data_IF_690602449222
#
_entry.id   IF_690602449222
#
_cell.length_a   1.000
_cell.length_b   1.000
_cell.length_c   1.000
_cell.angle_alpha   90.00
_cell.angle_beta   90.00
_cell.angle_gamma   90.00
#
_symmetry.space_group_name_H-M   'P 1'
#
loop_
_entity.id
_entity.type
_entity.pdbx_description
1 polymer ?
#
# COMPACT_ATOMS: atom_id res chain seq x y z
N UNK A 1 -27.73 -22.74 -9.65
CA UNK A 1 -26.87 -23.50 -8.86
C UNK A 1 -26.29 -24.34 -9.28
N UNK A 2 -24.71 -24.09 -9.64
CA UNK A 2 -23.69 -25.60 -9.95
C UNK A 2 -23.10 -25.64 -9.35
N UNK A 3 -23.27 -26.77 -8.91
CA UNK A 3 -22.13 -27.40 -8.05
C UNK A 3 -21.02 -27.22 -8.49
N UNK A 4 -19.97 -26.42 -7.54
CA UNK A 4 -19.10 -26.47 -8.18
C UNK A 4 -18.22 -28.22 -7.93
N UNK A 5 -17.32 -28.55 -8.45
CA UNK A 5 -16.89 -29.95 -8.60
C UNK A 5 -15.95 -29.76 -7.47
N UNK A 6 -16.15 -31.09 -6.78
CA UNK A 6 -15.66 -31.70 -5.12
C UNK A 6 -13.81 -30.95 -5.38
N UNK A 7 -13.23 -31.39 -6.51
CA UNK A 7 -11.59 -30.60 -6.37
C UNK A 7 -11.55 -29.84 -6.38
N UNK A 8 -12.25 -28.11 -6.70
CA UNK A 8 -12.38 -26.99 -6.72
C UNK A 8 -12.36 -26.24 -5.08
N UNK A 9 -13.04 -27.16 -3.79
CA UNK A 9 -13.12 -26.83 -2.36
C UNK A 9 -11.66 -27.45 -1.43
N UNK A 10 -10.93 -28.18 -2.52
CA UNK A 10 -9.76 -28.46 -1.60
C UNK A 10 -8.33 -28.30 -2.12
N UNK A 11 -8.79 -26.85 -3.19
CA UNK A 11 -7.29 -26.03 -3.32
C UNK A 11 -7.50 -24.90 -2.72
N UNK A 12 -6.34 -25.44 -1.81
CA UNK A 12 -5.92 -24.27 -0.56
C UNK A 12 -5.32 -22.61 -1.42
N UNK A 13 -5.98 -21.39 -0.74
CA UNK A 13 -6.05 -20.42 -1.08
C UNK A 13 -5.05 -20.23 -1.65
N UNK A 14 -3.42 -20.24 -1.26
CA UNK A 14 -2.50 -20.44 -1.22
C UNK A 14 -1.76 -21.08 -2.23
N UNK A 15 -2.01 -21.61 -3.14
CA UNK A 15 -2.33 -22.58 -4.15
C UNK A 15 -2.67 -21.89 -5.77
N UNK A 16 -3.95 -21.74 -5.51
CA UNK A 16 -4.86 -20.23 -6.14
C UNK A 16 -3.78 -19.18 -6.17
N UNK A 17 -3.69 -18.57 -5.36
CA UNK A 17 -2.46 -17.33 -5.51
C UNK A 17 -1.13 -17.57 -6.35
N UNK A 18 -0.71 -18.59 -6.19
CA UNK A 18 0.57 -18.87 -6.59
C UNK A 18 0.38 -19.61 -8.26
N UNK A 19 -0.83 -19.69 -8.21
CA UNK A 19 -1.26 -19.95 -9.77
C UNK A 19 -1.70 -18.95 -10.42
N UNK A 20 -2.27 -17.81 -10.05
CA UNK A 20 -2.86 -16.66 -10.10
C UNK A 20 -1.18 -15.45 -10.62
N UNK A 21 -0.15 -15.49 -9.62
CA UNK A 21 0.87 -15.32 -9.54
C UNK A 21 1.62 -15.55 -11.02
N UNK A 22 1.52 -16.91 -11.63
CA UNK A 22 2.39 -17.35 -12.30
C UNK A 22 1.94 -16.33 -13.54
N UNK A 23 0.96 -16.89 -13.75
CA UNK A 23 -0.11 -16.38 -14.90
C UNK A 23 0.29 -14.80 -15.02
N UNK A 24 0.16 -14.17 -14.25
CA UNK A 24 0.33 -12.21 -14.65
C UNK A 24 2.21 -11.87 -15.61
N UNK A 25 1.51 -11.43 -16.09
CA UNK A 25 2.54 -10.76 -17.02
C UNK A 25 3.85 -10.36 -16.25
N UNK A 26 5.27 -10.48 -16.59
CA UNK A 26 6.65 -10.01 -15.61
C UNK A 26 6.55 -8.87 -15.18
N UNK A 27 6.02 -7.98 -16.48
CA UNK A 27 5.70 -6.24 -15.65
C UNK A 27 5.17 -5.74 -14.80
N UNK A 28 3.89 -6.86 -14.45
CA UNK A 28 3.11 -6.23 -13.31
C UNK A 28 3.89 -7.30 -12.05
N UNK A 29 4.40 -8.12 -12.30
CA UNK A 29 5.42 -8.50 -11.13
C UNK A 29 6.37 -7.99 -10.39
N UNK A 30 7.24 -6.72 -11.68
CA UNK A 30 7.89 -5.61 -11.10
C UNK A 30 7.01 -4.89 -10.59
N UNK A 31 6.05 -4.59 -11.01
CA UNK A 31 5.50 -3.32 -10.67
C UNK A 31 4.93 -3.69 -9.21
N UNK A 32 4.19 -4.78 -8.81
CA UNK A 32 4.00 -5.16 -7.17
C UNK A 32 5.18 -4.77 -6.50
N UNK A 33 6.24 -5.94 -6.93
CA UNK A 33 7.96 -5.12 -6.19
C UNK A 33 8.06 -3.66 -5.90
N UNK A 34 7.71 -3.13 -6.79
CA UNK A 34 8.19 -1.64 -6.72
C UNK A 34 7.28 -1.28 -5.56
N UNK A 35 5.97 -1.11 -5.56
CA UNK A 35 4.60 -1.02 -5.00
C UNK A 35 4.96 -1.31 -3.67
N UNK A 36 5.40 -2.91 -3.19
CA UNK A 36 6.01 -3.65 -1.93
C UNK A 36 6.72 -2.62 -1.23
N UNK A 37 7.91 -2.18 -1.89
CA UNK A 37 9.41 -1.33 -1.27
C UNK A 37 8.81 -0.17 -1.08
N UNK A 38 7.97 0.26 -2.16
CA UNK A 38 7.38 1.96 -1.70
C UNK A 38 6.43 1.96 -0.33
N UNK A 39 5.67 0.78 -0.04
CA UNK A 39 5.05 0.53 0.90
C UNK A 39 5.96 0.56 2.03
N UNK A 40 6.93 -0.12 2.26
CA UNK A 40 7.82 -0.30 3.26
C UNK A 40 8.82 1.09 3.58
N UNK A 41 8.97 1.77 2.90
CA UNK A 41 9.41 3.15 2.75
C UNK A 41 8.30 3.86 3.33
N UNK A 42 7.32 4.39 2.64
CA UNK A 42 6.59 4.75 3.53
C UNK A 42 6.22 4.46 5.19
N UNK A 43 6.08 3.07 5.57
CA UNK A 43 6.22 2.96 7.38
C UNK A 43 6.97 3.55 7.77
N UNK A 44 8.30 3.66 7.45
CA UNK A 44 9.59 3.94 7.83
C UNK A 44 9.41 5.32 8.43
N UNK A 45 8.60 6.25 6.97
CA UNK A 45 8.50 7.40 7.21
C UNK A 45 7.72 7.61 8.14
N UNK A 46 6.43 6.80 8.41
CA UNK A 46 5.20 7.36 9.38
C UNK A 46 5.97 7.33 10.57
N UNK A 47 6.38 6.14 10.52
CA UNK A 47 6.87 5.84 11.82
C UNK A 47 7.99 7.03 13.01
N UNK A 48 9.10 7.51 11.61
CA UNK A 48 9.58 8.71 11.98
C UNK A 48 9.10 9.79 12.32
N UNK A 49 7.72 10.67 11.49
CA UNK A 49 6.62 11.50 11.73
C UNK A 49 6.68 11.25 12.79
N UNK A 50 5.70 10.12 13.70
CA UNK A 50 5.47 9.64 14.54
C UNK A 50 5.97 10.02 15.75
N UNK A 51 7.44 9.25 15.64
CA UNK A 51 8.39 9.70 16.97
C UNK A 51 8.77 10.82 17.03
N UNK A 52 9.11 12.05 15.79
CA UNK A 52 9.26 12.91 15.77
C UNK A 52 8.13 14.13 16.78
N UNK A 53 7.44 13.78 16.77
CA UNK A 53 6.03 14.32 17.65
C UNK A 53 6.15 15.15 18.64
N UNK A 54 7.01 13.36 19.90
CA UNK A 54 7.40 13.67 21.10
C UNK A 54 8.47 14.75 21.22
N UNK A 55 9.66 14.67 20.45
CA UNK A 55 11.06 15.85 20.63
C UNK A 55 10.29 17.22 20.36
N UNK A 56 9.56 16.90 19.46
CA UNK A 56 8.99 18.23 18.97
C UNK A 56 8.01 19.28 20.02
N UNK A 57 7.22 18.01 20.61
CA UNK A 57 6.07 18.92 21.55
C UNK A 57 7.51 19.31 22.82
N UNK A 58 8.71 18.63 23.15
CA UNK A 58 9.06 18.28 24.14
C UNK A 58 10.00 19.71 24.28
N UNK A 59 10.25 20.05 22.71
CA UNK A 59 11.35 21.85 22.87
C UNK A 59 10.09 22.82 22.99
N UNK A 60 8.95 22.79 22.16
CA UNK A 60 7.83 23.79 22.36
C UNK A 60 7.54 23.90 23.69
N UNK A 61 7.11 23.12 24.66
CA UNK A 61 6.67 23.02 25.75
C UNK A 61 8.23 23.32 26.88
N UNK A 62 9.31 22.96 26.79
CA UNK A 62 10.41 23.70 27.40
C UNK A 62 11.95 23.59 26.93
N UNK A 63 11.73 24.44 26.25
CA UNK A 63 13.33 24.66 25.21
C UNK A 63 14.48 24.90 26.25
N UNK A 64 14.33 25.70 27.21
CA UNK A 64 15.55 25.66 28.38
C UNK A 64 16.09 24.55 28.53
N UNK A 65 15.08 23.74 29.21
CA UNK A 65 15.26 22.18 29.70
C UNK A 65 15.89 21.30 28.71
N UNK A 66 15.54 21.76 27.31
CA UNK A 66 15.98 20.52 26.00
C UNK A 66 17.65 21.23 25.71
N UNK A 67 17.95 22.81 25.54
CA UNK A 67 19.02 23.42 25.06
C UNK A 67 20.36 22.81 26.43
N UNK A 68 19.77 22.60 27.15
CA UNK A 68 20.75 22.40 28.89
C UNK A 68 20.98 20.86 28.08
N UNK A 69 20.99 20.05 27.70
CA UNK A 69 21.17 18.69 26.68
C UNK A 69 22.52 19.24 25.70
N UNK A 70 23.90 18.64 26.16
CA UNK A 70 24.91 19.07 25.60
C UNK A 70 24.87 19.00 23.97
N UNK A 71 24.54 17.59 23.72
CA UNK A 71 24.11 16.79 22.18
C UNK A 71 23.13 18.04 21.18
N UNK A 72 22.33 18.93 22.24
CA UNK A 72 21.22 19.47 21.40
C UNK A 72 21.89 20.48 21.39
N UNK A 73 22.49 21.45 22.23
CA UNK A 73 23.45 22.70 22.45
C UNK A 73 24.01 22.63 21.26
N UNK A 74 24.72 21.43 20.90
CA UNK A 74 26.01 21.53 19.78
C UNK A 74 25.51 21.43 18.22
N UNK A 75 24.31 20.54 18.61
CA UNK A 75 23.98 20.93 17.09
C UNK A 75 22.86 21.79 17.14
N UNK A 76 22.31 22.50 17.59
CA UNK A 76 21.67 24.20 17.56
C UNK A 76 22.65 24.67 17.25
N UNK A 77 24.00 24.95 17.57
CA UNK A 77 25.20 25.56 17.39
C UNK A 77 25.44 25.35 15.88
N UNK A 78 25.46 24.38 15.31
CA UNK A 78 26.12 23.84 13.93
C UNK A 78 24.71 24.50 13.35
N UNK A 79 23.46 24.18 13.24
CA UNK A 79 22.37 25.29 12.87
C UNK A 79 22.25 27.23 13.21
N UNK A 80 23.07 27.54 13.88
CA UNK A 80 23.44 28.78 14.62
C UNK A 80 22.07 29.61 15.26
N UNK A 81 21.90 28.54 16.01
CA UNK A 81 20.51 28.68 16.43
C UNK A 81 21.48 29.15 18.31
N UNK A 82 21.65 30.65 18.95
CA UNK A 82 22.46 30.76 19.86
C UNK A 82 21.41 31.19 21.86
N UNK A 83 20.16 31.40 21.21
CA UNK A 83 18.89 31.09 22.21
C UNK A 83 18.06 29.70 22.08
N UNK A 84 17.69 29.65 23.05
CA UNK A 84 16.76 27.86 23.66
C UNK A 84 15.59 28.55 22.75
N UNK A 85 14.79 29.62 22.62
CA UNK A 85 13.44 30.09 22.07
C UNK A 85 13.41 29.76 20.57
N UNK A 86 14.45 29.79 20.19
CA UNK A 86 14.83 30.16 18.65
C UNK A 86 15.35 28.67 17.84
N UNK A 87 15.19 27.34 18.84
CA UNK A 87 15.57 26.03 18.52
C UNK A 87 13.57 25.47 18.24
N UNK A 88 12.61 26.52 18.10
CA UNK A 88 11.68 26.20 17.90
C UNK A 88 11.13 25.98 16.42
N UNK A 89 11.52 27.21 15.86
CA UNK A 89 11.52 27.40 14.44
C UNK A 89 12.64 26.43 13.63
N UNK A 90 13.16 25.80 13.85
CA UNK A 90 14.00 24.91 12.46
C UNK A 90 13.72 24.01 12.90
N UNK A 91 13.13 23.31 14.50
CA UNK A 91 12.62 21.81 14.62
C UNK A 91 11.23 21.91 13.90
N UNK A 92 10.45 22.78 13.95
CA UNK A 92 8.97 23.06 13.24
C UNK A 92 9.12 22.67 11.68
N UNK A 93 9.77 23.20 11.01
CA UNK A 93 10.74 23.34 9.84
C UNK A 93 10.79 22.17 9.36
N UNK A 94 11.49 21.44 9.77
CA UNK A 94 12.07 19.74 9.48
C UNK A 94 10.70 19.05 9.80
N UNK A 95 10.19 19.22 10.95
CA UNK A 95 9.07 18.57 11.69
C UNK A 95 7.44 18.58 10.40
N UNK A 96 7.77 19.42 9.96
CA UNK A 96 6.14 20.07 8.94
C UNK A 96 6.93 19.46 7.28
N UNK A 97 8.10 19.78 6.83
CA UNK A 97 8.90 19.00 5.67
C UNK A 97 8.77 17.57 6.11
N UNK A 98 8.73 16.81 7.24
CA UNK A 98 8.90 15.66 7.21
C UNK A 98 7.53 14.76 7.40
N UNK A 99 6.62 15.60 7.74
CA UNK A 99 5.46 15.23 7.29
C UNK A 99 4.57 15.18 6.33
N UNK A 100 4.86 16.31 5.80
CA UNK A 100 4.44 16.90 4.37
C UNK A 100 5.25 15.44 3.19
N UNK A 101 6.58 15.27 3.39
CA UNK A 101 7.66 14.11 2.54
C UNK A 101 6.50 12.68 2.98
N UNK A 102 6.35 12.23 4.65
CA UNK A 102 5.46 11.37 4.77
C UNK A 102 3.96 11.05 3.75
N UNK A 103 3.19 12.44 3.91
CA UNK A 103 1.87 12.06 3.55
C UNK A 103 1.97 12.06 1.84
N UNK A 104 3.50 12.95 1.29
CA UNK A 104 3.22 12.28 0.01
C UNK A 104 3.73 11.16 -0.79
N UNK A 105 4.97 10.72 0.15
CA UNK A 105 5.20 9.06 0.11
C UNK A 105 3.38 8.06 -0.01
N UNK A 106 2.94 8.51 1.20
CA UNK A 106 1.68 7.55 1.40
C UNK A 106 0.28 7.31 0.24
N UNK A 107 0.43 9.23 0.00
CA UNK A 107 -0.48 9.48 -1.42
C UNK A 107 -0.33 8.51 -2.76
N UNK A 108 1.35 8.47 -3.11
CA UNK A 108 2.10 7.80 -4.35
C UNK A 108 2.12 6.65 -3.85
N UNK A 109 2.07 5.63 -2.85
CA UNK A 109 1.93 4.18 -2.36
C UNK A 109 -0.10 3.76 -2.59
N UNK A 110 -0.77 4.60 -2.58
CA UNK A 110 -2.16 4.61 -2.62
C UNK A 110 -2.34 4.46 -3.66
N UNK A 111 -2.03 5.86 -5.02
CA UNK A 111 -2.38 5.80 -6.53
C UNK A 111 -1.75 4.66 -7.18
N UNK A 112 -0.49 4.13 -6.84
CA UNK A 112 0.32 3.34 -7.31
C UNK A 112 -0.49 1.76 -7.17
N UNK A 113 -1.13 1.78 -5.87
CA UNK A 113 -1.68 0.49 -5.31
C UNK A 113 -3.08 0.38 -6.21
N UNK A 114 -3.49 1.43 -6.12
CA UNK A 114 -4.65 1.50 -6.75
C UNK A 114 -4.46 1.43 -8.14
N UNK A 115 -3.72 1.96 -8.86
CA UNK A 115 -3.80 1.73 -10.33
C UNK A 115 -3.29 0.89 -10.88
N UNK A 116 -2.45 -0.07 -9.89
CA UNK A 116 -1.64 -1.69 -10.19
C UNK A 116 -3.36 -2.51 -10.35
N UNK A 117 -3.29 -2.83 -8.89
CA UNK A 117 -5.15 -3.21 -9.06
C UNK A 117 -6.07 -2.92 -9.89
N UNK A 118 -6.30 -1.50 -10.34
CA UNK A 118 -7.46 -1.77 -11.72
C UNK A 118 -6.70 -2.16 -12.76
N UNK A 119 -5.80 -2.10 -13.19
CA UNK A 119 -5.28 -2.32 -14.33
C UNK A 119 -5.08 -3.69 -14.48
N UNK A 120 -4.51 -4.53 -13.14
CA UNK A 120 -4.08 -5.79 -13.54
C UNK A 120 -5.38 -6.64 -13.57
N UNK A 121 -7.01 -6.10 -12.79
CA UNK A 121 -8.01 -6.46 -12.84
C UNK A 121 -9.13 -6.61 -14.15
N UNK A 122 -8.31 -5.20 -15.10
CA UNK A 122 -8.84 -5.34 -16.21
C UNK A 122 -8.27 -6.03 -17.62
N UNK A 123 -6.87 -6.18 -17.45
CA UNK A 123 -5.86 -7.71 -17.80
C UNK A 123 -6.16 -8.75 -17.93
N UNK A 124 -6.87 -9.23 -16.14
CA UNK A 124 -7.35 -10.39 -15.90
C UNK A 124 -8.93 -10.83 -16.65
N UNK A 125 -9.82 -9.85 -16.41
CA UNK A 125 -10.99 -9.27 -16.94
C UNK A 125 -11.01 -9.75 -18.49
N UNK A 126 -10.04 -8.90 -19.38
CA UNK A 126 -10.42 -9.41 -20.71
C UNK A 126 -9.79 -10.36 -20.90
N UNK A 127 -8.85 -11.04 -20.61
CA UNK A 127 -8.82 -13.04 -20.53
C UNK A 127 -9.81 -13.53 -20.47
N UNK A 128 -10.58 -13.51 -19.52
CA UNK A 128 -11.68 -14.36 -19.17
C UNK A 128 -12.97 -14.20 -19.98
N UNK A 129 -12.90 -12.80 -20.53
CA UNK A 129 -13.96 -12.49 -21.60
C UNK A 129 -13.37 -13.50 -22.62
N UNK A 130 -12.49 -13.49 -23.37
CA UNK A 130 -12.31 -13.70 -24.43
C UNK A 130 -11.94 -15.59 -24.53
N UNK A 131 -11.52 -15.83 -23.08
CA UNK A 131 -11.35 -17.16 -23.22
C UNK A 131 -13.36 -17.74 -23.17
N UNK A 132 -14.00 -17.07 -22.72
CA UNK A 132 -15.43 -16.80 -22.51
C UNK A 132 -15.57 -17.41 -24.15
N UNK A 133 -15.77 -16.13 -24.32
CA UNK A 133 -16.06 -15.85 -26.27
C UNK A 133 -15.81 -17.42 -27.10
N UNK A 134 -14.26 -17.85 -27.10
CA UNK A 134 -14.22 -19.15 -27.48
C UNK A 134 -14.89 -20.19 -26.71
N UNK A 135 -15.92 -20.37 -26.16
CA UNK A 135 -16.09 -21.70 -25.65
C UNK A 135 -17.28 -21.94 -26.76
N UNK A 136 -17.58 -23.29 -26.56
CA UNK A 136 -18.51 -23.98 -27.79
C UNK A 136 -19.88 -23.32 -27.31
N UNK A 137 -20.47 -22.99 -28.47
CA UNK A 137 -21.93 -22.56 -28.30
C UNK A 137 -23.17 -23.15 -27.83
N UNK A 138 -22.86 -24.61 -27.38
CA UNK A 138 -23.40 -25.49 -26.42
C UNK A 138 -23.64 -25.14 -24.65
N UNK A 139 -22.70 -24.11 -24.01
CA UNK A 139 -22.10 -23.73 -23.02
C UNK A 139 -23.28 -22.33 -23.07
N UNK A 140 -22.78 -21.42 -24.76
CA UNK A 140 -23.69 -20.47 -24.48
C UNK A 140 -24.92 -20.22 -24.15
N UNK A 141 -25.68 -21.31 -24.54
CA UNK A 141 -27.19 -21.56 -24.23
C UNK A 141 -27.48 -22.09 -23.18
N UNK A 142 -26.97 -22.66 -22.34
CA UNK A 142 -27.57 -22.55 -21.29
C UNK A 142 -26.91 -21.97 -19.55
N UNK A 143 -26.31 -20.77 -20.55
CA UNK A 143 -26.12 -19.77 -19.41
C UNK A 143 -26.28 -18.21 -19.51
N UNK A 144 -27.10 -17.33 -18.73
CA UNK A 144 -27.10 -16.17 -18.78
C UNK A 144 -25.86 -14.91 -18.97
N UNK A 145 -26.36 -14.61 -20.08
CA UNK A 145 -24.90 -13.22 -20.40
C UNK A 145 -24.41 -12.36 -19.31
N UNK A 146 -25.42 -11.98 -18.50
CA UNK A 146 -25.32 -11.09 -17.55
C UNK A 146 -24.70 -11.65 -16.19
N UNK A 147 -24.54 -12.97 -15.95
CA UNK A 147 -24.09 -13.68 -15.14
C UNK A 147 -22.49 -13.96 -15.12
N UNK A 148 -21.81 -14.01 -16.62
CA UNK A 148 -20.74 -14.12 -16.71
C UNK A 148 -20.14 -13.04 -16.91
N UNK A 149 -20.93 -12.00 -17.21
CA UNK A 149 -19.94 -10.28 -17.23
C UNK A 149 -20.30 -9.90 -16.22
N UNK A 150 -20.75 -10.09 -14.88
CA UNK A 150 -20.96 -9.49 -13.85
C UNK A 150 -19.91 -10.14 -12.51
N UNK A 151 -20.23 -11.73 -13.52
CA UNK A 151 -19.56 -12.33 -12.57
C UNK A 151 -17.71 -12.54 -12.58
N UNK A 152 -17.22 -12.02 -14.12
CA UNK A 152 -15.93 -11.82 -13.96
C UNK A 152 -15.67 -10.82 -13.34
N UNK A 153 -16.33 -9.46 -13.52
CA UNK A 153 -16.28 -8.63 -12.90
C UNK A 153 -15.95 -7.67 -11.61
N UNK A 154 -17.59 -8.69 -10.79
CA UNK A 154 -17.08 -8.79 -9.16
C UNK A 154 -15.98 -9.48 -8.71
N UNK A 155 -15.50 -10.36 -9.55
CA UNK A 155 -14.51 -11.75 -8.29
C UNK A 155 -13.17 -11.29 -9.37
N UNK A 156 -13.08 -10.36 -10.25
CA UNK A 156 -11.92 -10.28 -10.79
C UNK A 156 -11.17 -8.85 -9.85
N UNK A 157 -12.26 -8.09 -9.27
CA UNK A 157 -12.09 -6.63 -8.33
C UNK A 157 -11.92 -7.31 -7.14
N UNK A 158 -12.65 -8.07 -6.98
CA UNK A 158 -12.75 -9.13 -5.28
C UNK A 158 -11.36 -9.74 -5.19
N UNK A 159 -10.93 -10.69 -6.15
CA UNK A 159 -9.36 -11.24 -5.79
C UNK A 159 -8.19 -9.76 -5.95
N UNK A 160 -8.58 -9.05 -6.63
CA UNK A 160 -7.50 -7.34 -6.64
C UNK A 160 -7.51 -7.26 -5.32
N UNK A 161 -8.60 -6.61 -5.05
CA UNK A 161 -8.41 -6.31 -3.65
C UNK A 161 -8.11 -7.74 -2.80
N UNK A 162 -8.48 -8.81 -2.39
CA UNK A 162 -8.35 -9.60 -1.50
C UNK A 162 -6.64 -10.16 -1.73
N UNK A 163 -6.05 -9.64 -2.89
CA UNK A 163 -4.00 -9.23 -2.70
C UNK A 163 -3.46 -8.19 -2.28
N UNK A 164 -3.73 -7.16 -2.50
CA UNK A 164 -3.14 -5.80 -2.00
C UNK A 164 -4.15 -5.70 -0.58
N UNK A 165 -4.82 -6.26 0.07
CA UNK A 165 -5.60 -5.19 1.15
C UNK A 165 -4.54 -6.29 2.33
N UNK A 166 -4.71 -7.52 2.16
CA UNK A 166 -4.02 -8.77 3.97
C UNK A 166 -2.31 -7.43 3.75
N UNK A 167 -1.49 -7.66 2.40
CA UNK A 167 -0.05 -6.70 2.33
C UNK A 167 -0.01 -5.42 2.77
N UNK A 168 -1.37 -4.74 2.66
CA UNK A 168 -1.02 -3.48 3.28
C UNK A 168 -1.65 -3.43 4.24
N UNK A 169 -2.77 -4.75 5.08
CA UNK A 169 -2.73 -4.34 6.69
C UNK A 169 -1.35 -5.60 7.69
N UNK A 170 -0.94 -6.48 6.79
CA UNK A 170 0.60 -6.98 7.61
C UNK A 170 1.23 -5.48 7.84
N UNK A 171 1.87 -4.86 6.54
CA UNK A 171 2.69 -3.82 6.79
C UNK A 171 1.71 -2.86 7.96
N UNK A 172 0.67 -2.55 7.95
CA UNK A 172 -0.40 -1.27 9.18
C UNK A 172 0.17 -1.98 10.43
N UNK A 173 -0.12 -3.12 10.51
CA UNK A 173 0.21 -3.89 11.91
C UNK A 173 1.41 -4.45 12.51
N UNK A 174 2.33 -3.92 11.55
CA UNK A 174 3.60 -4.10 12.56
C UNK A 174 4.14 -2.62 12.93
N UNK A 175 2.81 -1.92 12.69
CA UNK A 175 3.50 -0.38 13.06
C UNK A 175 2.60 -0.08 13.99
N UNK A 176 1.22 -0.65 14.74
CA UNK A 176 0.22 -0.26 15.46
C UNK A 176 -0.07 -1.83 16.45
#
# INVERSE_FOLDING_TARGET
MTNLPASMSEIGTTKLFFRLWRRLRSRRKKQFIFVTALMVVSAFAEVATLGAVIPFITVLVDPERVFSYGLVADLAQLVGVDEPGDLVLPLALVFVAGAVLAAAIRLVVLWSSTRLAMVTGADLSAEAYERTLYQPYAIHIGRNTSSVTSGVIHKVEAVVWGLFMPIRTLIGSLFT
#
